data_IF_384634943946
#
_entry.id   IF_384634943946
#
_cell.length_a   1.000
_cell.length_b   1.000
_cell.length_c   1.000
_cell.angle_alpha   90.00
_cell.angle_beta   90.00
_cell.angle_gamma   90.00
#
_symmetry.space_group_name_H-M   'P 1'
#
loop_
_entity.id
_entity.type
_entity.pdbx_description
1 polymer ?
#
# COMPACT_ATOMS: atom_id res chain seq x y z
N UNK A 1 -30.89 32.51 -1.95
CA UNK A 1 -29.47 32.49 -2.09
C UNK A 1 -29.28 31.03 -1.43
N UNK A 2 -29.69 30.32 -1.99
CA UNK A 2 -29.04 28.56 -1.58
C UNK A 2 -28.92 28.08 -2.65
N UNK A 3 -29.22 28.25 -4.08
CA UNK A 3 -29.91 27.54 -5.36
C UNK A 3 -28.69 27.59 -6.31
N UNK A 4 -27.60 28.25 -5.93
CA UNK A 4 -26.28 28.29 -7.24
C UNK A 4 -25.06 27.79 -7.29
N UNK A 5 -25.02 26.89 -5.78
CA UNK A 5 -23.68 26.29 -5.66
C UNK A 5 -23.64 25.13 -6.30
N UNK A 6 -25.05 24.63 -6.08
CA UNK A 6 -25.03 22.64 -7.08
C UNK A 6 -25.18 22.27 -8.55
N UNK A 7 -25.10 23.76 -9.00
CA UNK A 7 -24.99 23.57 -10.58
C UNK A 7 -23.35 23.79 -11.20
N UNK A 8 -22.56 23.65 -10.89
CA UNK A 8 -21.28 23.62 -10.73
C UNK A 8 -20.18 22.07 -10.75
N UNK A 9 -20.53 21.74 -9.26
CA UNK A 9 -20.38 20.40 -8.92
C UNK A 9 -20.77 19.17 -10.11
N UNK A 10 -22.39 19.01 -10.55
CA UNK A 10 -22.87 18.22 -11.38
C UNK A 10 -22.21 18.21 -12.77
N UNK A 11 -21.87 19.35 -12.92
CA UNK A 11 -21.27 19.10 -14.57
C UNK A 11 -19.93 18.67 -14.55
N UNK A 12 -19.20 18.76 -13.99
CA UNK A 12 -17.85 18.14 -13.42
C UNK A 12 -18.07 16.68 -13.34
N UNK A 13 -19.02 15.92 -12.36
CA UNK A 13 -19.37 14.43 -12.63
C UNK A 13 -19.63 13.86 -13.68
N UNK A 14 -20.32 14.36 -14.79
CA UNK A 14 -21.07 14.07 -16.07
C UNK A 14 -19.33 13.90 -16.92
N UNK A 15 -18.77 14.81 -16.86
CA UNK A 15 -17.56 15.12 -17.49
C UNK A 15 -16.17 14.18 -17.21
N UNK A 16 -16.42 13.12 -16.52
CA UNK A 16 -15.34 12.18 -15.88
C UNK A 16 -16.63 10.80 -16.57
N UNK A 17 -17.49 10.43 -16.46
CA UNK A 17 -18.41 9.48 -16.51
C UNK A 17 -18.68 9.09 -17.88
N UNK A 18 -18.67 10.37 -18.77
CA UNK A 18 -18.77 9.84 -20.13
C UNK A 18 -18.03 9.48 -20.87
N UNK A 19 -16.12 9.54 -20.48
CA UNK A 19 -15.42 8.90 -21.25
C UNK A 19 -15.51 7.62 -21.58
N UNK A 20 -15.06 7.62 -23.23
CA UNK A 20 -14.81 5.69 -23.23
C UNK A 20 -13.54 5.52 -22.64
N UNK A 21 -14.60 3.99 -21.91
CA UNK A 21 -13.60 3.35 -21.18
C UNK A 21 -12.51 2.77 -21.90
N UNK A 22 -11.49 3.78 -21.57
CA UNK A 22 -10.07 2.45 -22.16
C UNK A 22 -9.47 1.61 -21.40
N UNK A 23 -9.40 0.50 -22.57
CA UNK A 23 -9.39 -1.04 -22.75
C UNK A 23 -8.73 -1.52 -21.02
N UNK A 24 -9.46 -2.37 -20.95
CA UNK A 24 -9.70 -3.42 -19.56
C UNK A 24 -7.99 -3.99 -19.45
N UNK A 25 -8.17 -4.25 -20.76
CA UNK A 25 -6.23 -4.62 -21.23
C UNK A 25 -5.29 -3.95 -21.21
N UNK A 26 -5.30 -2.83 -21.34
CA UNK A 26 -4.00 -1.81 -20.63
C UNK A 26 -3.95 -1.85 -19.33
N UNK A 27 -5.15 -1.56 -18.01
CA UNK A 27 -5.60 -1.61 -17.29
C UNK A 27 -4.53 -2.98 -16.09
N UNK A 28 -5.09 -4.37 -16.82
CA UNK A 28 -4.95 -5.77 -16.70
C UNK A 28 -2.82 -5.30 -16.93
N UNK A 29 -2.45 -5.37 -17.89
CA UNK A 29 -0.88 -5.09 -18.15
C UNK A 29 -0.50 -4.48 -17.18
N UNK A 30 -1.05 -3.18 -16.59
CA UNK A 30 -0.13 -2.43 -15.76
C UNK A 30 -0.14 -2.85 -14.17
N UNK A 31 -1.45 -3.59 -13.86
CA UNK A 31 -1.35 -4.23 -12.67
C UNK A 31 -0.44 -5.73 -12.59
N UNK A 32 -0.42 -6.23 -13.87
CA UNK A 32 0.54 -7.41 -13.43
C UNK A 32 2.21 -7.08 -13.83
N UNK A 33 2.11 -6.08 -14.57
CA UNK A 33 3.89 -5.41 -14.34
C UNK A 33 3.98 -4.92 -13.14
N UNK A 34 3.03 -4.29 -11.62
CA UNK A 34 3.14 -3.76 -10.79
C UNK A 34 3.54 -5.13 -9.79
N UNK A 35 2.39 -6.30 -9.84
CA UNK A 35 2.30 -7.99 -8.90
C UNK A 35 3.68 -8.06 -9.29
N UNK A 36 4.63 -8.50 -10.74
CA UNK A 36 5.47 -8.69 -10.61
C UNK A 36 6.88 -8.44 -9.77
N UNK A 37 6.89 -6.69 -9.79
CA UNK A 37 7.72 -5.86 -8.94
C UNK A 37 7.57 -6.13 -7.47
N UNK A 38 6.34 -5.74 -7.04
CA UNK A 38 5.23 -6.87 -5.63
C UNK A 38 6.26 -7.86 -4.93
N UNK A 39 5.70 -8.52 -6.07
CA UNK A 39 6.51 -10.00 -5.19
C UNK A 39 8.26 -10.34 -4.73
N UNK A 40 9.03 -9.43 -5.64
CA UNK A 40 10.36 -9.00 -4.79
C UNK A 40 10.24 -7.97 -3.26
N UNK A 41 9.15 -6.94 -4.14
CA UNK A 41 9.30 -5.82 -2.84
C UNK A 41 8.82 -6.08 -1.75
N UNK A 42 7.65 -7.14 -2.07
CA UNK A 42 6.97 -7.23 -0.53
C UNK A 42 7.26 -8.16 0.10
N UNK A 43 8.53 -9.06 -0.11
CA UNK A 43 9.09 -9.60 0.76
C UNK A 43 10.45 -8.73 1.55
N UNK A 44 10.40 -7.64 1.39
CA UNK A 44 11.72 -7.57 2.10
C UNK A 44 11.37 -6.57 3.00
N UNK A 45 11.95 -6.48 4.40
CA UNK A 45 11.71 -6.11 5.71
C UNK A 45 11.64 -4.25 5.15
N UNK A 46 10.90 -3.54 6.14
CA UNK A 46 10.98 -2.20 6.05
C UNK A 46 12.20 -1.42 6.19
N UNK A 47 13.52 -2.08 7.02
CA UNK A 47 14.78 -2.07 7.11
C UNK A 47 15.42 -2.05 5.87
N UNK A 48 15.02 -3.30 5.23
CA UNK A 48 15.92 -3.61 3.98
C UNK A 48 15.27 -2.68 2.64
N UNK A 49 13.79 -2.20 2.47
CA UNK A 49 13.17 -1.17 1.63
C UNK A 49 14.36 0.01 2.07
N UNK A 50 14.35 0.57 3.36
CA UNK A 50 14.97 1.43 3.22
C UNK A 50 16.92 1.63 3.08
N UNK A 51 17.19 0.39 2.74
CA UNK A 51 18.90 0.23 2.49
C UNK A 51 18.73 0.83 0.82
N UNK A 52 17.74 0.63 -0.24
CA UNK A 52 17.51 1.16 -1.07
C UNK A 52 17.21 2.32 -1.28
N UNK A 53 17.49 2.99 -3.14
CA UNK A 53 17.45 4.01 -3.13
C UNK A 53 16.24 4.78 -2.70
N UNK A 54 15.09 4.14 -2.47
CA UNK A 54 14.45 4.85 -1.59
C UNK A 54 14.18 5.87 -0.45
N UNK A 55 15.64 5.58 0.36
CA UNK A 55 16.20 6.27 1.44
C UNK A 55 16.27 7.75 0.81
N UNK A 56 16.66 7.62 -0.39
CA UNK A 56 16.91 9.32 -0.80
C UNK A 56 16.25 10.39 -1.69
N UNK A 57 14.72 9.64 -1.54
CA UNK A 57 13.03 10.26 -1.69
C UNK A 57 12.73 10.64 -0.56
N UNK A 58 13.77 10.27 0.89
CA UNK A 58 13.07 10.41 1.79
C UNK A 58 13.22 12.12 2.51
N UNK A 59 11.93 12.22 2.42
CA UNK A 59 11.28 13.37 3.33
C UNK A 59 12.23 13.88 4.80
N UNK A 60 13.22 14.53 5.00
CA UNK A 60 13.80 15.03 6.52
C UNK A 60 12.29 14.87 7.38
N UNK A 61 11.15 15.32 7.44
CA UNK A 61 10.22 15.18 8.25
C UNK A 61 9.90 14.08 8.52
N UNK A 62 10.45 12.58 8.15
CA UNK A 62 9.00 11.51 7.91
C UNK A 62 10.06 10.33 9.15
N UNK A 63 11.33 10.98 9.75
CA UNK A 63 12.31 10.04 10.37
C UNK A 63 11.35 9.54 11.89
N UNK A 64 10.34 10.44 12.46
CA UNK A 64 9.61 9.77 13.50
C UNK A 64 8.91 8.24 12.76
N UNK A 65 8.01 8.88 11.86
CA UNK A 65 6.98 7.99 11.02
C UNK A 65 8.18 6.34 10.52
N UNK A 66 9.05 6.67 9.79
CA UNK A 66 10.02 5.37 10.19
C UNK A 66 10.24 4.71 10.63
N UNK A 67 10.89 5.23 12.01
CA UNK A 67 11.02 4.62 13.23
C UNK A 67 9.97 3.70 13.92
N UNK A 68 8.88 4.70 13.66
CA UNK A 68 7.20 3.81 14.01
C UNK A 68 7.18 2.97 13.43
N UNK A 69 7.11 2.70 12.03
CA UNK A 69 6.86 1.81 11.58
C UNK A 69 7.96 0.35 11.76
N UNK A 70 8.85 0.40 11.71
CA UNK A 70 9.86 -0.29 12.03
C UNK A 70 9.90 -0.92 13.23
N UNK A 71 9.80 -0.67 14.20
CA UNK A 71 9.25 -0.91 15.61
C UNK A 71 7.86 -1.96 15.77
N UNK A 72 7.10 -0.87 14.72
CA UNK A 72 5.94 -2.52 14.72
C UNK A 72 6.04 -3.80 13.67
N UNK A 73 6.57 -3.50 12.57
CA UNK A 73 6.62 -4.66 11.30
C UNK A 73 8.16 -5.14 10.96
N UNK A 74 9.00 -4.36 11.28
CA UNK A 74 10.49 -4.91 10.78
C UNK A 74 10.77 -6.29 11.20
N UNK A 75 10.20 -6.86 12.55
CA UNK A 75 10.57 -8.01 12.85
C UNK A 75 9.25 -8.91 13.24
N UNK A 76 9.30 -10.30 13.02
CA UNK A 76 8.42 -11.13 13.42
C UNK A 76 8.23 -11.01 14.92
N UNK A 77 6.94 -11.01 15.73
CA UNK A 77 6.94 -10.99 16.88
C UNK A 77 6.29 -12.50 17.24
N UNK A 78 7.53 -12.91 18.48
CA UNK A 78 6.93 -14.31 19.36
C UNK A 78 5.55 -14.13 19.82
N UNK A 79 4.64 -15.05 19.65
CA UNK A 79 3.29 -14.72 20.03
C UNK A 79 3.50 -16.11 21.18
N UNK A 80 2.88 -16.42 22.43
CA UNK A 80 2.57 -17.00 23.30
C UNK A 80 2.21 -18.92 22.79
N UNK A 81 2.88 -19.58 22.59
CA UNK A 81 2.40 -21.00 22.27
C UNK A 81 2.30 -22.05 23.42
N UNK A 82 1.49 -23.16 22.58
CA UNK A 82 1.34 -24.53 23.96
C UNK A 82 3.17 -25.08 23.65
N UNK A 83 3.12 -25.94 24.60
CA UNK A 83 4.52 -26.59 24.50
C UNK A 83 4.57 -27.52 23.33
N UNK A 84 5.42 -27.47 22.65
CA UNK A 84 5.74 -28.39 21.17
C UNK A 84 5.64 -27.48 20.03
N UNK A 85 5.16 -26.21 20.37
CA UNK A 85 4.75 -25.34 19.46
C UNK A 85 5.68 -23.86 19.26
N UNK A 86 6.10 -23.12 17.98
CA UNK A 86 6.32 -21.84 17.89
C UNK A 86 5.81 -20.83 16.95
N UNK A 87 4.95 -20.04 17.93
CA UNK A 87 4.34 -18.84 17.06
C UNK A 87 4.30 -17.73 16.38
N UNK A 88 4.60 -17.60 15.48
CA UNK A 88 4.88 -15.72 15.20
C UNK A 88 3.96 -14.94 14.52
N UNK A 89 3.91 -14.06 14.92
CA UNK A 89 3.07 -13.11 14.10
C UNK A 89 4.32 -11.94 13.24
N UNK A 90 3.77 -12.00 12.00
CA UNK A 90 4.31 -10.90 11.08
C UNK A 90 3.30 -10.44 10.33
N UNK A 91 3.52 -8.96 9.55
CA UNK A 91 3.09 -8.15 8.71
C UNK A 91 2.93 -8.65 7.45
N UNK A 92 2.38 -8.43 6.58
CA UNK A 92 2.65 -8.84 5.01
C UNK A 92 2.24 -7.55 4.25
N UNK A 93 2.81 -7.00 3.16
CA UNK A 93 1.90 -5.80 2.35
C UNK A 93 0.46 -6.27 1.96
N UNK A 94 -0.27 -5.32 1.99
CA UNK A 94 -1.72 -5.30 0.93
C UNK A 94 -1.83 -5.61 -0.25
N UNK A 95 -0.63 -5.02 -0.91
CA UNK A 95 -0.25 -5.25 -2.28
C UNK A 95 -0.45 -3.67 -2.92
N UNK A 96 -1.49 -3.63 -3.80
CA UNK A 96 -1.49 -2.32 -4.85
C UNK A 96 -2.38 -1.56 -4.06
N UNK A 97 -2.19 -0.19 -4.11
CA UNK A 97 -2.85 0.84 -3.50
C UNK A 97 -3.33 1.61 -4.74
N UNK A 98 -4.16 2.02 -4.67
CA UNK A 98 -4.93 2.94 -5.96
C UNK A 98 -5.10 3.94 -5.05
N UNK A 99 -4.16 5.52 -5.16
CA UNK A 99 -4.59 6.64 -4.45
C UNK A 99 -4.48 7.45 -5.37
N UNK A 100 -6.11 8.01 -4.80
CA UNK A 100 -6.60 9.11 -5.65
C UNK A 100 -5.99 10.24 -4.82
N UNK A 101 -6.07 11.28 -5.96
CA UNK A 101 -5.45 12.46 -5.40
C UNK A 101 -6.62 13.38 -5.79
N UNK A 102 -6.85 14.19 -4.29
CA UNK A 102 -7.56 15.27 -4.32
C UNK A 102 -7.11 17.02 -5.03
N UNK A 103 -7.67 17.54 -5.51
CA UNK A 103 -6.89 18.75 -5.92
C UNK A 103 -6.63 19.53 -4.98
N UNK A 104 -6.90 19.63 -4.11
CA UNK A 104 -6.06 20.57 -2.77
C UNK A 104 -5.03 19.66 -2.05
N UNK A 105 -4.51 18.22 -2.84
CA UNK A 105 -3.51 17.56 -1.96
C UNK A 105 -2.07 18.20 -2.76
N UNK A 106 -1.17 18.57 -1.47
CA UNK A 106 0.05 18.95 -1.97
C UNK A 106 0.76 18.53 -2.54
N UNK A 107 2.02 18.24 -2.88
CA UNK A 107 3.28 17.57 -3.30
C UNK A 107 3.91 16.97 -2.41
N UNK A 108 4.21 17.95 -1.48
CA UNK A 108 4.86 16.86 -0.29
C UNK A 108 3.93 15.89 0.69
N UNK A 109 2.40 15.81 0.65
CA UNK A 109 1.27 15.22 1.06
C UNK A 109 1.75 13.65 0.34
N UNK A 110 1.38 14.13 -1.07
CA UNK A 110 1.41 13.26 -1.63
C UNK A 110 2.57 12.34 -2.02
N UNK A 111 4.06 12.70 -1.69
CA UNK A 111 5.73 12.15 -1.37
C UNK A 111 5.54 11.37 -0.43
N UNK A 112 4.91 12.07 0.42
CA UNK A 112 4.73 11.32 2.18
C UNK A 112 3.72 9.73 1.82
N UNK A 113 2.69 9.93 1.20
CA UNK A 113 2.13 8.76 1.45
C UNK A 113 2.52 7.80 0.53
N UNK A 114 3.02 8.55 -0.46
CA UNK A 114 3.77 7.28 -1.25
C UNK A 114 5.28 6.53 -1.17
N UNK A 115 5.67 7.49 -0.21
CA UNK A 115 6.72 7.09 0.86
C UNK A 115 6.73 5.99 1.97
N UNK A 116 6.14 6.03 2.75
CA UNK A 116 5.27 5.58 3.55
C UNK A 116 4.80 4.55 3.19
N UNK A 117 3.89 4.48 2.36
CA UNK A 117 3.06 2.70 1.54
C UNK A 117 4.11 2.25 1.02
N UNK A 118 5.24 2.62 0.44
CA UNK A 118 6.23 1.74 0.00
C UNK A 118 7.39 1.37 0.83
N UNK A 119 7.26 1.83 1.83
CA UNK A 119 8.60 1.68 3.19
C UNK A 119 7.44 0.21 3.69
N UNK A 120 6.21 0.44 3.72
CA UNK A 120 5.03 -0.62 4.35
C UNK A 120 4.97 -1.96 3.37
N UNK A 121 5.38 -1.95 2.12
CA UNK A 121 5.72 -3.15 0.84
C UNK A 121 4.69 -2.86 -0.08
N UNK A 122 3.96 -1.60 -0.14
CA UNK A 122 2.76 -1.71 -1.33
C UNK A 122 3.63 -1.27 -2.44
N UNK A 123 2.64 -1.19 -3.41
CA UNK A 123 2.86 -0.32 -4.80
C UNK A 123 2.19 0.74 -5.09
N UNK A 124 1.96 1.56 -5.99
CA UNK A 124 1.34 2.61 -5.73
C UNK A 124 0.60 2.71 -7.61
N UNK A 125 -0.73 2.93 -7.80
CA UNK A 125 -1.26 3.29 -8.77
C UNK A 125 -2.02 4.88 -8.31
N UNK A 126 -0.88 6.40 -8.78
CA UNK A 126 -1.69 7.41 -8.43
C UNK A 126 -2.58 7.42 -9.36
N UNK A 127 -3.89 8.43 -9.31
CA UNK A 127 -5.31 8.51 -10.01
C UNK A 127 -5.42 9.81 -9.56
N UNK A 128 -5.13 11.25 -10.65
CA UNK A 128 -5.51 12.13 -10.43
C UNK A 128 -6.55 12.45 -11.82
N UNK A 129 -6.75 14.09 -11.82
CA UNK A 129 -7.34 14.75 -13.18
C UNK A 129 -5.77 14.96 -13.96
N UNK A 130 -6.19 15.69 -14.98
CA UNK A 130 -5.43 15.95 -16.24
C UNK A 130 -4.42 17.14 -15.15
N UNK A 131 -4.86 18.37 -14.21
CA UNK A 131 -4.73 18.94 -13.56
C UNK A 131 -3.33 18.72 -13.21
N UNK A 132 -3.30 17.83 -12.47
CA UNK A 132 -2.60 17.37 -11.54
C UNK A 132 -1.68 16.35 -12.74
N UNK A 133 -1.19 16.11 -13.67
CA UNK A 133 -0.69 15.10 -14.31
C UNK A 133 0.63 15.55 -14.28
N UNK A 134 1.04 16.56 -14.46
CA UNK A 134 2.75 16.96 -14.11
C UNK A 134 3.53 17.08 -13.13
N UNK A 135 2.27 17.24 -11.78
CA UNK A 135 2.50 17.13 -10.84
C UNK A 135 3.11 15.59 -10.34
N UNK A 136 1.95 14.36 -10.65
CA UNK A 136 1.89 13.18 -10.87
C UNK A 136 3.51 12.40 -11.80
N UNK A 137 3.83 13.55 -12.87
CA UNK A 137 4.87 12.80 -13.82
C UNK A 137 6.34 13.30 -12.88
N UNK A 138 6.38 14.14 -12.49
CA UNK A 138 7.43 14.89 -11.89
C UNK A 138 7.59 13.68 -10.34
N UNK A 139 6.80 13.02 -9.69
CA UNK A 139 6.77 12.42 -8.42
C UNK A 139 6.96 11.02 -8.55
N UNK A 140 6.25 10.43 -9.98
CA UNK A 140 6.81 8.92 -10.80
C UNK A 140 8.63 9.14 -10.81
N UNK A 141 9.02 10.05 -11.53
CA UNK A 141 10.70 10.14 -11.48
C UNK A 141 11.47 10.18 -10.73
N UNK A 142 10.72 10.92 -9.56
CA UNK A 142 11.57 11.01 -8.27
C UNK A 142 11.82 9.37 -7.68
N UNK A 143 10.56 8.32 -7.98
CA UNK A 143 10.31 7.68 -7.16
C UNK A 143 10.99 6.14 -8.54
N UNK A 144 10.99 6.59 -9.97
CA UNK A 144 11.80 5.58 -10.69
C UNK A 144 12.84 5.17 -10.18
N UNK A 145 13.55 5.19 -9.67
CA UNK A 145 15.03 4.63 -9.26
C UNK A 145 15.58 3.34 -7.99
N UNK A 146 13.75 2.99 -8.52
CA UNK A 146 14.03 1.56 -7.03
C UNK A 146 14.35 0.51 -7.16
N UNK A 147 13.38 -0.39 -8.36
CA UNK A 147 13.42 -1.51 -8.08
C UNK A 147 14.10 -2.34 -9.16
N UNK A 148 15.06 -2.22 -9.97
CA UNK A 148 15.89 -2.65 -10.86
C UNK A 148 15.48 -2.12 -12.13
N UNK A 149 14.87 -1.40 -12.51
CA UNK A 149 14.20 -0.84 -13.66
C UNK A 149 13.05 -1.40 -13.69
N UNK A 150 11.92 -1.76 -12.43
CA UNK A 150 10.59 -1.98 -12.43
C UNK A 150 9.59 -0.77 -11.64
N UNK A 151 8.69 -0.33 -12.50
CA UNK A 151 8.01 0.64 -11.35
C UNK A 151 7.08 0.14 -10.43
N UNK A 152 7.48 0.32 -8.89
CA UNK A 152 6.27 0.92 -8.08
C UNK A 152 5.69 1.87 -7.88
N UNK A 153 5.50 2.82 -8.43
CA UNK A 153 4.49 3.70 -8.62
C UNK A 153 4.52 4.10 -10.32
N UNK A 154 2.76 4.35 -10.18
CA UNK A 154 2.32 4.44 -11.52
C UNK A 154 1.82 5.47 -11.86
N UNK A 155 1.39 6.04 -12.80
CA UNK A 155 -0.11 7.17 -13.37
C UNK A 155 -0.82 6.89 -13.80
N UNK A 156 -2.16 6.53 -13.40
CA UNK A 156 -3.42 6.92 -14.23
C UNK A 156 -4.32 7.90 -14.33
N UNK A 157 -4.91 8.35 -15.75
CA UNK A 157 -6.17 9.46 -15.63
C UNK A 157 -7.45 8.74 -15.01
N UNK A 158 -7.86 9.39 -14.39
CA UNK A 158 -9.37 9.40 -14.07
C UNK A 158 -10.48 8.65 -14.48
N UNK A 159 -9.93 8.66 -15.87
CA UNK A 159 -10.92 7.59 -16.39
C UNK A 159 -10.55 6.31 -16.35
N UNK A 160 -9.52 5.77 -15.98
CA UNK A 160 -9.09 4.24 -15.38
C UNK A 160 -9.74 3.73 -14.26
N UNK A 161 -10.32 4.76 -13.38
CA UNK A 161 -10.71 3.93 -12.19
C UNK A 161 -11.81 3.31 -12.49
N UNK A 162 -12.35 2.77 -13.02
CA UNK A 162 -13.60 1.71 -12.94
C UNK A 162 -13.28 0.62 -13.29
N UNK A 163 -12.24 0.21 -14.36
CA UNK A 163 -11.73 -0.79 -14.57
C UNK A 163 -10.60 -1.13 -13.47
N UNK A 164 -9.69 -0.90 -12.86
CA UNK A 164 -9.11 -0.38 -11.57
C UNK A 164 -9.97 -0.98 -10.38
N UNK A 165 -10.83 -0.69 -10.39
CA UNK A 165 -11.84 -0.98 -9.09
C UNK A 165 -12.41 -1.81 -9.29
N UNK A 166 -12.26 -2.63 -10.49
CA UNK A 166 -12.97 -3.99 -10.83
C UNK A 166 -11.97 -4.70 -10.77
N UNK A 167 -10.49 -5.12 -11.02
CA UNK A 167 -9.45 -5.70 -11.16
C UNK A 167 -9.86 -6.68 -9.60
N UNK A 168 -9.83 -7.86 -9.70
CA UNK A 168 -9.44 -8.53 -8.39
C UNK A 168 -8.53 -8.52 -7.65
N UNK A 169 -7.04 -8.22 -7.76
CA UNK A 169 -5.96 -7.62 -7.53
C UNK A 169 -5.70 -6.52 -7.22
N UNK A 170 -6.56 -5.36 -6.64
CA UNK A 170 -6.99 -4.24 -6.38
C UNK A 170 -7.79 -4.58 -5.14
N UNK A 171 -7.35 -4.10 -4.05
CA UNK A 171 -7.90 -5.04 -2.82
C UNK A 171 -7.70 -3.29 -2.08
N UNK A 172 -6.99 -2.12 -2.14
CA UNK A 172 -6.70 -0.80 -1.25
C UNK A 172 -7.25 0.22 -2.21
N UNK A 173 -7.67 1.51 -1.78
CA UNK A 173 -7.65 2.25 -2.30
C UNK A 173 -7.36 3.57 -1.23
N UNK A 174 -6.05 4.50 -1.01
CA UNK A 174 -6.36 5.32 -0.40
C UNK A 174 -6.88 6.76 -1.16
N UNK A 175 -7.88 7.55 -0.42
CA UNK A 175 -9.28 8.48 -0.59
C UNK A 175 -9.07 9.45 0.45
N UNK A 176 -8.91 10.44 0.02
CA UNK A 176 -9.74 11.78 0.93
C UNK A 176 -11.27 11.73 1.09
N UNK A 177 -12.07 11.38 2.21
CA UNK A 177 -14.11 11.34 2.25
C UNK A 177 -13.97 12.58 1.63
N UNK A 178 -13.40 13.56 2.29
CA UNK A 178 -14.03 15.25 0.96
C UNK A 178 -14.30 15.20 -0.36
N UNK A 179 -13.49 14.20 -0.56
CA UNK A 179 -13.36 13.97 -2.13
C UNK A 179 -14.52 13.75 -3.25
N UNK A 180 -14.84 14.97 -3.98
CA UNK A 180 -16.30 15.33 -4.47
C UNK A 180 -16.86 13.59 -5.12
N UNK A 181 -15.62 12.99 -5.97
CA UNK A 181 -16.19 11.45 -6.39
C UNK A 181 -16.56 10.30 -5.97
N UNK A 182 -16.37 10.89 -4.48
CA UNK A 182 -16.25 9.90 -3.25
C UNK A 182 -17.39 8.93 -3.32
N UNK A 183 -18.25 9.44 -3.64
CA UNK A 183 -19.76 8.79 -3.33
C UNK A 183 -19.81 7.70 -4.70
N UNK A 184 -19.18 8.35 -5.79
CA UNK A 184 -19.64 7.60 -6.98
C UNK A 184 -18.24 6.54 -6.73
N UNK A 185 -17.26 6.07 -6.43
CA UNK A 185 -16.53 5.60 -5.93
C UNK A 185 -16.75 4.49 -5.06
N UNK A 186 -17.69 4.99 -4.42
CA UNK A 186 -18.61 4.21 -3.40
C UNK A 186 -19.38 3.45 -4.06
N UNK A 187 -20.40 3.34 -4.44
CA UNK A 187 -21.45 3.15 -5.58
C UNK A 187 -20.05 1.98 -6.46
N UNK A 188 -19.45 2.37 -7.20
CA UNK A 188 -18.77 1.01 -7.84
C UNK A 188 -17.80 0.14 -7.18
N UNK A 189 -17.59 0.85 -5.74
CA UNK A 189 -17.35 -0.41 -4.25
C UNK A 189 -18.38 -1.38 -4.33
N UNK A 190 -19.33 -0.79 -4.09
CA UNK A 190 -20.91 -1.62 -3.72
C UNK A 190 -21.32 -2.34 -4.69
N UNK A 191 -20.75 -2.50 -6.28
CA UNK A 191 -21.05 -3.17 -7.20
C UNK A 191 -20.23 -4.06 -7.64
N UNK A 192 -19.06 -3.97 -7.07
CA UNK A 192 -17.51 -5.28 -6.84
C UNK A 192 -18.36 -6.80 -6.82
N UNK A 193 -17.50 -7.31 -7.69
CA UNK A 193 -18.14 -9.05 -7.95
C UNK A 193 -16.68 -9.48 -6.74
N UNK A 194 -15.69 -8.90 -6.49
CA UNK A 194 -14.33 -9.49 -5.27
C UNK A 194 -14.40 -8.72 -4.48
N UNK A 195 -13.58 -8.84 -3.50
CA UNK A 195 -13.61 -8.61 -2.33
C UNK A 195 -13.86 -7.33 -1.94
N UNK A 196 -13.80 -6.75 -0.55
CA UNK A 196 -14.43 -5.63 -0.13
C UNK A 196 -13.41 -4.83 -0.32
N UNK A 197 -13.33 -3.66 -0.60
CA UNK A 197 -11.97 -2.76 -0.95
C UNK A 197 -12.21 -2.03 0.81
N UNK A 198 -9.94 -1.91 1.12
CA UNK A 198 -9.76 -1.51 2.38
C UNK A 198 -9.74 -0.33 1.91
N UNK A 199 -10.61 1.07 2.78
CA UNK A 199 -10.09 2.54 2.55
C UNK A 199 -9.47 3.09 3.34
N UNK A 200 -8.41 3.69 2.92
CA UNK A 200 -7.18 4.25 3.65
C UNK A 200 -6.96 5.96 3.88
N UNK A 201 -7.81 6.92 4.65
CA UNK A 201 -7.28 8.33 4.42
C UNK A 201 -5.84 8.41 4.44
N UNK A 202 -5.31 9.40 3.16
CA UNK A 202 -4.48 10.15 3.04
C UNK A 202 -3.85 10.90 4.47
N UNK A 203 -2.69 10.53 4.88
CA UNK A 203 -1.86 11.76 6.14
C UNK A 203 -1.18 12.82 5.28
N UNK A 204 -1.94 14.28 5.74
CA UNK A 204 -1.32 15.53 5.60
C UNK A 204 0.09 15.74 6.60
N UNK A 205 0.63 17.21 6.19
CA UNK A 205 2.01 17.09 6.97
C UNK A 205 2.03 17.38 8.07
N UNK A 206 0.83 17.67 8.77
CA UNK A 206 0.60 17.36 10.29
C UNK A 206 0.41 16.23 10.73
N UNK A 207 0.11 15.48 10.48
CA UNK A 207 -0.44 13.91 11.13
C UNK A 207 0.57 12.99 11.03
N UNK A 208 1.00 12.33 12.17
CA UNK A 208 1.94 11.15 12.22
C UNK A 208 1.04 9.55 11.62
N UNK A 209 2.00 8.90 11.66
CA UNK A 209 1.66 7.72 11.75
C UNK A 209 0.87 7.16 12.58
N UNK A 210 -0.04 6.60 12.80
CA UNK A 210 -1.09 5.94 13.34
C UNK A 210 -0.44 3.95 13.22
N UNK A 211 -1.22 3.14 14.51
CA UNK A 211 -1.72 2.08 13.85
C UNK A 211 -2.58 1.71 13.49
N UNK A 212 -3.78 2.74 13.44
CA UNK A 212 -4.93 2.36 12.47
C UNK A 212 -4.51 2.35 10.91
N UNK A 213 -3.45 3.44 10.44
CA UNK A 213 -3.22 3.76 9.18
C UNK A 213 -2.09 2.78 8.55
N UNK A 214 -1.43 2.29 9.47
CA UNK A 214 -0.50 0.88 9.45
C UNK A 214 -1.37 0.18 9.48
N UNK A 215 -1.99 -0.38 9.62
CA UNK A 215 -2.73 -1.61 9.55
C UNK A 215 -3.62 -1.40 8.24
N UNK A 216 -4.05 -0.55 7.46
CA UNK A 216 -4.38 0.15 6.90
C UNK A 216 -4.12 -0.63 5.61
N UNK A 217 -1.70 -0.18 5.33
CA UNK A 217 -1.16 -0.61 4.44
C UNK A 217 -0.72 -2.36 5.09
N UNK A 218 -0.99 -2.70 5.94
CA UNK A 218 -0.21 -3.97 6.18
C UNK A 218 -1.32 -5.33 6.54
N UNK A 219 -1.34 -6.51 6.43
CA UNK A 219 -1.88 -7.45 6.91
C UNK A 219 -0.96 -8.55 8.03
N UNK A 220 -2.03 -8.47 9.30
CA UNK A 220 -1.45 -9.54 10.30
C UNK A 220 -1.22 -10.86 9.54
N UNK A 221 -0.50 -11.11 9.69
CA UNK A 221 0.17 -12.73 9.27
C UNK A 221 0.54 -13.79 10.41
N UNK A 222 -0.20 -15.14 10.77
CA UNK A 222 0.13 -15.81 11.74
C UNK A 222 0.91 -16.74 11.24
N UNK A 223 2.19 -17.20 11.74
CA UNK A 223 2.94 -18.21 11.35
C UNK A 223 3.22 -19.58 13.12
N UNK A 224 2.79 -20.72 12.78
CA UNK A 224 2.67 -21.71 13.81
C UNK A 224 3.13 -22.84 13.26
N UNK A 225 4.99 -23.14 13.69
CA UNK A 225 5.66 -24.62 13.20
C UNK A 225 5.29 -25.41 14.87
N UNK A 226 4.90 -26.98 14.14
CA UNK A 226 4.99 -27.69 14.79
C UNK A 226 6.31 -28.45 15.18
N UNK A 227 6.53 -28.05 16.20
CA UNK A 227 8.17 -28.47 16.55
C UNK A 227 8.11 -30.00 17.57
N UNK A 228 6.93 -30.51 17.75
CA UNK A 228 7.40 -31.77 17.73
C UNK A 228 6.60 -32.30 16.43
N UNK A 229 7.78 -33.21 16.34
CA UNK A 229 7.93 -34.79 15.14
C UNK A 229 7.11 -35.41 15.70
N UNK A 230 5.95 -36.04 15.06
CA UNK A 230 4.88 -37.18 14.89
C UNK A 230 5.65 -38.23 15.31
N UNK A 231 5.85 -38.83 16.13
CA UNK A 231 7.43 -39.98 16.53
C UNK A 231 8.62 -39.80 16.80
N UNK A 232 8.80 -38.28 16.88
CA UNK A 232 10.02 -38.01 17.11
C UNK A 232 10.98 -37.46 18.32
N UNK A 233 11.83 -38.35 18.76
CA UNK A 233 12.35 -37.49 19.88
C UNK A 233 12.42 -36.09 20.34
N UNK A 234 11.73 -35.88 20.91
CA UNK A 234 12.25 -34.32 21.11
C UNK A 234 13.05 -33.84 21.97
N UNK A 235 13.78 -34.42 22.50
CA UNK A 235 14.99 -34.28 23.10
C UNK A 235 15.82 -33.63 22.21
N UNK A 236 16.04 -34.16 20.81
CA UNK A 236 16.94 -33.75 19.76
C UNK A 236 16.30 -32.03 19.12
N UNK A 237 15.70 -31.56 19.16
CA UNK A 237 15.28 -30.43 18.69
C UNK A 237 15.45 -29.53 19.99
N UNK A 238 15.36 -30.13 21.23
CA UNK A 238 16.33 -29.00 22.30
C UNK A 238 17.48 -28.77 22.35
N UNK A 239 18.27 -30.29 21.65
CA UNK A 239 19.56 -30.07 21.54
C UNK A 239 20.26 -28.84 20.30
N UNK A 240 19.29 -28.97 19.43
CA UNK A 240 19.51 -27.38 18.02
C UNK A 240 19.61 -26.22 18.94
N UNK A 241 18.74 -26.03 19.78
CA UNK A 241 19.04 -24.54 20.33
C UNK A 241 20.28 -24.31 21.06
N UNK A 242 20.49 -24.94 21.48
CA UNK A 242 21.83 -24.88 22.45
C UNK A 242 22.91 -25.07 21.98
N UNK A 243 23.22 -25.61 20.83
CA UNK A 243 24.48 -25.77 19.66
C UNK A 243 24.82 -24.29 19.19
N UNK A 244 23.92 -22.89 19.33
CA UNK A 244 24.31 -21.89 19.02
C UNK A 244 24.55 -20.88 20.65
N UNK A 245 24.57 -21.65 21.47
CA UNK A 245 25.28 -20.97 22.65
C UNK A 245 26.86 -21.03 22.93
N UNK A 246 27.53 -22.04 22.59
CA UNK A 246 29.12 -22.33 22.43
C UNK A 246 29.88 -21.67 21.22
N UNK A 247 30.13 -21.09 21.01
CA UNK A 247 31.12 -20.49 20.27
C UNK A 247 31.85 -18.98 20.77
N UNK A 248 32.56 -19.01 22.27
CA UNK A 248 33.29 -18.20 22.43
C UNK A 248 34.45 -18.00 21.61
#
# INVERSE_FOLDING_TARGET
>A
KKTLLNKHSLIQEDSYLNKPMLDEQESDNIIDGLLETLDYWSKLSPSQRLETPLSMTMPKSQKNNIEYIKSNIDLPIKLSSPTGESNHLFYASRGIILFLLSPDMNESDVVKNIFLSLVCGCAIILISDKNLSDMCSKIIKDFDVFAKGQKLVVYQDYSQIKSLIQNKNILNIMMDDRLEISSYIREEFARRKYGILNVINPLDSSQEVTTDWLLGLVLERTKTENLVASGGNTQLFNLSDDSNVIAV
#
